data_IF_047334363155
#
_entry.id   IF_047334363155
#
_cell.length_a   1.000
_cell.length_b   1.000
_cell.length_c   1.000
_cell.angle_alpha   90.00
_cell.angle_beta   90.00
_cell.angle_gamma   90.00
#
_symmetry.space_group_name_H-M   'P 1'
#
loop_
_entity.id
_entity.type
_entity.pdbx_description
1 polymer ?
#
# COMPACT_ATOMS: atom_id res chain seq x y z
N UNK A 1 9.54 -29.50 22.52
CA UNK A 1 9.66 -27.52 22.64
C UNK A 1 10.61 -26.79 21.59
N UNK A 2 11.89 -27.28 20.94
CA UNK A 2 12.31 -26.78 20.12
C UNK A 2 12.31 -26.82 19.06
N UNK A 3 11.47 -28.38 18.71
CA UNK A 3 10.59 -28.54 17.44
C UNK A 3 9.57 -27.63 16.82
N UNK A 4 8.91 -27.81 17.78
CA UNK A 4 7.77 -26.67 17.68
C UNK A 4 7.87 -25.21 17.37
N UNK A 5 9.53 -24.84 17.32
CA UNK A 5 9.79 -23.53 17.40
C UNK A 5 10.54 -23.41 16.24
N UNK A 6 11.38 -24.36 15.89
CA UNK A 6 11.47 -24.46 14.34
C UNK A 6 10.44 -24.58 13.52
N UNK A 7 9.52 -25.91 13.45
CA UNK A 7 8.29 -26.21 12.66
C UNK A 7 7.88 -24.31 12.53
N UNK A 8 7.32 -23.49 13.55
CA UNK A 8 6.67 -21.92 13.24
C UNK A 8 7.73 -21.31 12.57
N UNK A 9 8.69 -21.30 12.78
CA UNK A 9 9.69 -20.80 12.22
C UNK A 9 9.87 -21.15 10.39
N UNK A 10 10.16 -22.13 10.58
CA UNK A 10 9.96 -22.86 8.74
C UNK A 10 8.47 -22.09 8.35
N UNK A 11 7.28 -22.39 9.06
CA UNK A 11 6.13 -21.75 8.66
C UNK A 11 5.98 -20.18 7.93
N UNK A 12 6.50 -19.60 9.10
CA UNK A 12 6.43 -18.04 8.66
C UNK A 12 7.51 -18.28 7.39
N UNK A 13 8.89 -18.27 7.40
CA UNK A 13 9.69 -18.54 6.42
C UNK A 13 8.66 -19.18 4.62
N UNK A 14 8.68 -19.91 4.90
CA UNK A 14 7.40 -20.34 3.49
C UNK A 14 6.75 -19.26 3.39
N UNK A 15 5.83 -18.59 3.77
CA UNK A 15 5.14 -17.17 3.68
C UNK A 15 5.78 -15.79 3.24
N UNK A 16 7.13 -15.97 3.28
CA UNK A 16 7.61 -15.01 3.39
C UNK A 16 7.98 -14.59 1.72
N UNK A 17 7.73 -13.48 1.31
CA UNK A 17 7.82 -13.58 0.06
C UNK A 17 8.72 -12.33 -0.14
N UNK A 18 9.93 -12.21 -0.99
CA UNK A 18 10.69 -11.15 -1.62
C UNK A 18 10.25 -10.34 -3.07
N UNK A 19 10.03 -8.85 -2.88
CA UNK A 19 10.21 -8.28 -4.07
C UNK A 19 10.78 -8.55 -5.31
N UNK A 20 12.31 -9.31 -5.21
CA UNK A 20 12.95 -9.47 -6.46
C UNK A 20 11.89 -11.16 -6.75
N UNK A 21 11.79 -11.76 -6.07
CA UNK A 21 10.75 -13.13 -6.32
C UNK A 21 9.26 -12.50 -7.23
N UNK A 22 9.09 -11.74 -6.31
CA UNK A 22 7.55 -11.19 -7.23
C UNK A 22 8.08 -10.20 -8.64
N UNK A 23 9.06 -9.72 -9.16
CA UNK A 23 9.71 -8.90 -10.33
C UNK A 23 9.55 -9.78 -11.13
N UNK A 24 10.82 -10.71 -10.46
CA UNK A 24 10.79 -12.09 -11.40
C UNK A 24 9.82 -12.60 -12.12
N UNK A 25 9.18 -13.60 -10.96
CA UNK A 25 7.87 -14.08 -11.51
C UNK A 25 6.92 -13.52 -12.30
N UNK A 26 6.19 -11.87 -11.92
CA UNK A 26 5.71 -11.05 -12.55
C UNK A 26 5.93 -10.79 -14.23
N UNK A 27 7.62 -10.57 -14.14
CA UNK A 27 7.70 -10.23 -15.47
C UNK A 27 7.71 -11.39 -16.54
N UNK A 28 8.39 -12.84 -15.90
CA UNK A 28 7.99 -13.95 -16.68
C UNK A 28 6.42 -14.38 -16.67
N UNK A 29 5.83 -13.94 -16.26
CA UNK A 29 4.34 -14.63 -16.50
C UNK A 29 3.63 -13.55 -17.84
N UNK A 30 4.18 -12.44 -17.56
CA UNK A 30 3.81 -11.12 -18.14
C UNK A 30 4.34 -11.63 -20.19
N UNK A 31 6.03 -12.20 -19.85
CA UNK A 31 6.47 -12.64 -21.29
C UNK A 31 6.11 -13.63 -21.80
N UNK A 32 5.37 -14.74 -20.94
CA UNK A 32 5.32 -15.30 -21.11
C UNK A 32 2.94 -15.55 -21.84
N UNK A 33 2.53 -14.54 -21.45
CA UNK A 33 1.58 -14.45 -22.35
C UNK A 33 1.09 -13.09 -23.34
N UNK A 34 2.46 -12.90 -23.49
CA UNK A 34 2.92 -11.81 -24.74
C UNK A 34 3.19 -12.91 -26.31
N UNK A 35 3.99 -13.50 -25.57
CA UNK A 35 5.04 -14.54 -26.44
C UNK A 35 3.24 -16.07 -27.12
N UNK A 36 2.53 -15.57 -26.08
CA UNK A 36 1.13 -16.91 -26.25
C UNK A 36 0.09 -15.53 -27.10
N UNK A 37 0.24 -14.33 -26.94
CA UNK A 37 -0.66 -13.48 -27.34
C UNK A 37 -2.12 -13.29 -26.62
N UNK A 38 -1.75 -14.00 -25.26
CA UNK A 38 -3.00 -13.53 -24.41
C UNK A 38 -2.48 -12.54 -23.30
N UNK A 39 -1.49 -11.69 -23.15
CA UNK A 39 -1.66 -10.83 -22.26
C UNK A 39 -2.67 -9.64 -22.53
N UNK A 40 -3.58 -9.54 -21.42
CA UNK A 40 -4.52 -8.76 -21.23
C UNK A 40 -4.07 -7.11 -21.12
N UNK A 41 -4.25 -6.45 -21.45
CA UNK A 41 -3.54 -4.64 -21.18
C UNK A 41 -4.73 -4.95 -20.04
N UNK A 42 -3.93 -4.13 -19.11
CA UNK A 42 -4.83 -3.52 -17.57
C UNK A 42 -4.18 -2.30 -17.41
N UNK A 43 -5.40 -1.15 -17.66
CA UNK A 43 -5.44 0.20 -17.29
C UNK A 43 -5.70 0.49 -16.30
N UNK A 44 -5.27 1.37 -15.36
CA UNK A 44 -5.92 2.03 -14.16
C UNK A 44 -5.78 3.64 -14.15
N UNK A 45 -6.80 4.41 -13.34
CA UNK A 45 -6.27 5.56 -12.71
C UNK A 45 -5.08 6.17 -11.82
N UNK A 46 -4.25 7.00 -12.53
CA UNK A 46 -3.53 7.52 -11.79
C UNK A 46 -4.06 8.87 -11.15
N UNK A 47 -3.32 9.39 -9.82
CA UNK A 47 -3.72 10.53 -9.57
C UNK A 47 -2.17 11.30 -8.87
N UNK A 48 -2.65 12.75 -9.82
CA UNK A 48 -1.34 13.48 -8.79
C UNK A 48 -2.04 14.32 -7.84
N UNK A 49 -0.88 14.10 -6.43
CA UNK A 49 -1.48 14.55 -5.31
C UNK A 49 -0.61 15.30 -4.74
N UNK A 50 -0.71 16.17 -3.82
CA UNK A 50 -0.47 17.32 -3.05
C UNK A 50 -1.12 16.55 -1.41
N UNK A 51 -0.03 16.80 -0.29
CA UNK A 51 -0.59 16.45 0.45
C UNK A 51 0.25 17.84 1.66
N UNK A 52 -0.42 17.59 3.01
CA UNK A 52 0.20 18.38 4.18
C UNK A 52 -0.01 17.28 5.03
N UNK A 53 1.11 17.43 5.87
CA UNK A 53 1.03 16.14 7.07
C UNK A 53 1.39 16.97 8.17
N UNK A 54 0.32 17.16 8.97
CA UNK A 54 0.55 17.37 10.55
C UNK A 54 0.97 16.15 11.33
N UNK A 55 2.31 15.82 12.28
CA UNK A 55 2.69 14.48 13.20
C UNK A 55 2.11 14.86 14.59
N UNK A 56 1.39 14.16 15.11
CA UNK A 56 1.17 14.19 16.29
C UNK A 56 2.14 14.07 17.79
N UNK A 57 2.42 15.16 18.50
CA UNK A 57 3.16 15.05 19.37
C UNK A 57 2.45 15.74 20.98
N UNK A 58 3.52 15.74 22.13
CA UNK A 58 3.13 15.97 23.10
C UNK A 58 1.88 17.55 22.83
N UNK A 59 2.99 18.47 22.21
CA UNK A 59 2.23 19.70 21.82
C UNK A 59 0.96 19.88 21.18
N UNK A 60 1.22 18.45 20.05
CA UNK A 60 -0.50 19.08 19.25
C UNK A 60 -1.31 17.40 18.91
N UNK A 61 -2.30 17.53 19.81
CA UNK A 61 -3.00 16.09 19.87
C UNK A 61 -4.07 16.13 18.76
N UNK A 62 -4.95 15.13 18.19
CA UNK A 62 -5.55 14.90 17.63
C UNK A 62 -6.56 16.07 17.42
N UNK A 63 -6.97 16.87 17.87
CA UNK A 63 -7.71 17.96 17.83
C UNK A 63 -7.35 19.44 17.52
N UNK A 64 -6.38 19.60 17.41
CA UNK A 64 -5.29 21.16 17.36
C UNK A 64 -5.01 20.82 16.11
N UNK A 65 -4.53 19.22 15.69
CA UNK A 65 -4.31 18.99 14.50
C UNK A 65 -5.21 18.98 13.06
N UNK A 66 -6.44 18.77 13.54
CA UNK A 66 -7.22 18.36 12.40
C UNK A 66 -7.56 20.07 12.41
N UNK A 67 -7.88 20.63 13.60
CA UNK A 67 -8.15 22.86 13.72
C UNK A 67 -7.40 22.93 12.87
N UNK A 68 -6.12 23.15 13.25
CA UNK A 68 -4.74 23.58 12.37
C UNK A 68 -5.21 22.90 10.63
N UNK A 69 -5.20 22.32 10.51
CA UNK A 69 -5.23 21.84 9.22
C UNK A 69 -6.69 22.32 8.22
N UNK A 70 -7.56 22.24 9.29
CA UNK A 70 -8.82 23.23 8.84
C UNK A 70 -8.70 24.61 8.62
N UNK A 71 -7.55 25.45 9.59
CA UNK A 71 -7.34 26.71 9.23
C UNK A 71 -6.82 26.78 7.67
N UNK A 72 -5.47 25.86 7.89
CA UNK A 72 -4.87 26.22 6.44
C UNK A 72 -5.74 26.02 5.24
N UNK A 73 -6.45 24.79 5.13
CA UNK A 73 -7.62 24.57 4.22
C UNK A 73 -8.53 25.91 3.86
N UNK A 74 -8.95 26.69 5.17
CA UNK A 74 -9.06 27.84 4.56
C UNK A 74 -8.90 28.86 3.86
N UNK A 75 -7.45 28.78 4.40
CA UNK A 75 -6.73 29.84 4.16
C UNK A 75 -6.13 29.56 2.24
N UNK A 76 -5.93 28.11 2.00
CA UNK A 76 -5.77 27.55 0.62
C UNK A 76 -6.95 27.94 -0.21
N UNK A 77 -7.94 27.72 -0.04
CA UNK A 77 -9.37 27.95 -0.30
C UNK A 77 -9.93 29.27 -0.48
N UNK A 78 -9.49 30.56 0.41
CA UNK A 78 -9.73 31.52 0.11
C UNK A 78 -8.67 32.45 -0.65
N UNK A 79 -7.81 31.98 -0.98
CA UNK A 79 -6.31 32.51 -2.19
C UNK A 79 -5.43 32.84 -1.04
N UNK A 80 -5.58 33.16 0.46
CA UNK A 80 -4.48 33.58 0.80
C UNK A 80 -3.43 33.28 0.90
N UNK A 81 -3.48 31.50 0.47
CA UNK A 81 -1.79 31.03 0.01
C UNK A 81 -2.11 30.23 -0.62
N UNK A 82 -1.09 29.98 -1.91
CA UNK A 82 -1.31 27.99 -2.37
C UNK A 82 -1.15 26.82 -1.87
N UNK A 83 -1.32 25.92 -1.76
CA UNK A 83 -1.41 24.37 -1.54
C UNK A 83 -0.06 24.03 -1.17
N UNK A 84 0.86 24.44 -2.11
CA UNK A 84 2.39 24.59 -2.04
C UNK A 84 3.42 25.54 -1.61
N UNK A 85 2.99 26.57 -1.23
CA UNK A 85 3.31 27.15 -0.05
C UNK A 85 2.88 26.60 1.64
N UNK A 86 2.08 26.40 1.85
CA UNK A 86 1.26 25.59 3.29
C UNK A 86 2.30 25.03 3.22
N UNK A 87 2.47 23.72 2.01
CA UNK A 87 2.76 22.64 2.41
C UNK A 87 4.58 22.51 2.45
N UNK A 88 5.53 23.56 2.06
CA UNK A 88 6.55 23.91 2.48
C UNK A 88 6.96 24.35 3.72
N UNK A 89 5.75 25.16 4.15
CA UNK A 89 5.56 26.32 5.66
C UNK A 89 5.35 24.88 6.12
N UNK A 90 4.23 24.49 6.71
CA UNK A 90 3.50 23.66 7.24
C UNK A 90 3.61 22.08 7.44
N UNK A 91 3.93 21.27 6.38
CA UNK A 91 3.96 20.19 6.54
C UNK A 91 5.42 18.97 6.70
N UNK A 92 4.96 18.37 7.62
CA UNK A 92 5.97 17.66 9.02
C UNK A 92 6.70 16.60 7.70
N UNK A 93 6.31 16.41 6.37
CA UNK A 93 6.82 15.37 5.27
C UNK A 93 7.39 16.35 4.47
N UNK A 94 8.56 16.54 4.79
CA UNK A 94 10.04 17.55 4.17
C UNK A 94 10.04 16.80 3.14
N UNK A 95 9.68 15.52 2.43
CA UNK A 95 10.33 15.45 1.19
C UNK A 95 9.48 15.64 0.41
N UNK A 96 7.81 15.65 0.35
CA UNK A 96 7.22 16.32 -0.40
C UNK A 96 6.81 18.14 0.04
N UNK A 97 7.16 18.11 1.30
CA UNK A 97 6.96 19.46 1.27
C UNK A 97 7.75 20.62 0.56
N UNK A 98 8.75 20.00 0.73
CA UNK A 98 10.16 20.75 -0.10
C UNK A 98 9.86 21.03 -1.96
N UNK A 99 8.36 19.94 -2.36
CA UNK A 99 8.11 20.01 -3.60
C UNK A 99 6.44 20.77 -3.31
N UNK A 100 6.28 21.53 -2.95
CA UNK A 100 5.16 21.87 -2.86
C UNK A 100 3.84 20.96 -1.95
N UNK A 101 4.35 19.66 -1.02
CA UNK A 101 3.49 18.88 -1.30
C UNK A 101 3.20 17.65 -1.98
N UNK A 102 3.94 18.03 -3.16
CA UNK A 102 3.85 16.99 -4.45
C UNK A 102 4.24 15.61 -4.06
N UNK A 103 3.59 14.79 -4.16
CA UNK A 103 3.65 13.03 -4.26
C UNK A 103 3.72 12.62 -5.73
N UNK A 104 3.89 13.50 -6.56
CA UNK A 104 3.50 13.05 -8.33
C UNK A 104 2.36 12.45 -8.31
N UNK A 105 2.75 11.49 -9.94
CA UNK A 105 1.43 10.12 -9.81
C UNK A 105 1.57 9.35 -9.73
N UNK A 106 0.12 8.96 -9.28
CA UNK A 106 0.36 7.25 -8.48
C UNK A 106 -0.54 6.56 -8.43
N UNK A 107 -1.02 5.54 -8.71
CA UNK A 107 -2.12 4.35 -8.56
C UNK A 107 -2.27 4.99 -6.63
N UNK A 108 -3.80 4.65 -6.43
CA UNK A 108 -4.45 5.33 -4.82
C UNK A 108 -3.55 3.52 -3.99
N UNK A 109 -3.50 2.72 -4.91
CA UNK A 109 -3.01 1.69 -3.86
C UNK A 109 -1.81 1.52 -3.64
N UNK A 110 -0.73 2.74 -3.97
CA UNK A 110 0.45 2.68 -3.57
C UNK A 110 0.65 3.85 -2.59
N UNK A 111 -0.50 4.11 -1.55
CA UNK A 111 -0.83 4.84 -0.20
C UNK A 111 -1.54 4.00 0.66
N UNK A 112 -1.24 4.66 2.13
CA UNK A 112 -2.01 3.70 3.02
C UNK A 112 -3.51 3.72 3.05
N UNK A 113 -4.43 2.98 3.74
CA UNK A 113 -5.97 2.87 3.60
C UNK A 113 -7.01 3.98 3.48
N UNK A 114 -6.74 4.85 4.47
CA UNK A 114 -7.13 5.92 4.71
C UNK A 114 -6.94 7.18 4.03
N UNK A 115 -5.36 7.26 3.51
CA UNK A 115 -4.91 8.17 2.61
C UNK A 115 -5.70 8.26 0.97
N UNK A 116 -5.69 6.87 0.89
CA UNK A 116 -5.94 5.91 -0.66
C UNK A 116 -7.67 6.40 -0.72
N UNK A 117 -8.25 5.98 0.22
CA UNK A 117 -9.70 6.45 0.18
C UNK A 117 -9.86 7.97 -0.26
N UNK A 118 -9.32 8.67 0.41
CA UNK A 118 -9.68 10.14 0.02
C UNK A 118 -8.83 10.77 -1.16
N UNK A 119 -8.15 9.73 -1.80
CA UNK A 119 -7.21 10.26 -3.18
C UNK A 119 -8.15 9.69 -3.89
N UNK A 120 -9.07 8.59 -4.21
CA UNK A 120 -10.44 8.37 -4.67
C UNK A 120 -11.58 9.20 -4.91
N UNK A 121 -11.90 9.85 -3.62
CA UNK A 121 -13.21 10.34 -3.05
C UNK A 121 -13.10 11.92 -3.40
N UNK A 122 -11.58 12.49 -3.37
CA UNK A 122 -11.74 13.54 -3.24
C UNK A 122 -11.86 13.98 -4.69
N UNK A 123 -12.54 15.04 -5.29
CA UNK A 123 -12.31 15.64 -6.74
C UNK A 123 -11.15 16.27 -7.10
N UNK A 124 -10.79 16.43 -8.01
CA UNK A 124 -10.10 16.93 -8.97
C UNK A 124 -9.97 18.26 -8.84
N UNK A 125 -8.73 18.95 -7.92
CA UNK A 125 -9.17 20.56 -8.12
C UNK A 125 -9.77 20.83 -6.86
N UNK A 126 -9.96 19.82 -5.82
CA UNK A 126 -10.49 20.17 -4.42
C UNK A 126 -9.33 20.22 -3.49
N UNK A 127 -9.65 20.47 -2.47
CA UNK A 127 -8.96 20.44 -1.31
C UNK A 127 -9.49 19.56 -0.40
N UNK A 128 -8.88 18.06 0.13
CA UNK A 128 -9.68 17.41 1.13
C UNK A 128 -10.30 17.81 2.35
N UNK A 129 -11.02 17.69 3.08
CA UNK A 129 -11.10 17.89 4.58
C UNK A 129 -10.09 17.23 5.07
N UNK A 130 -9.92 17.40 6.55
CA UNK A 130 -8.56 16.51 7.58
C UNK A 130 -9.05 15.46 7.39
N UNK A 131 -7.84 14.03 7.10
CA UNK A 131 -8.39 12.81 7.67
C UNK A 131 -7.20 12.39 8.40
N UNK A 132 -7.29 11.03 9.26
CA UNK A 132 -6.59 10.70 10.07
C UNK A 132 -5.57 9.71 9.46
N UNK A 133 -4.46 9.35 9.29
CA UNK A 133 -3.47 8.19 8.97
C UNK A 133 -2.70 7.68 9.88
N UNK A 134 -1.92 6.54 9.60
CA UNK A 134 -0.89 6.23 10.49
C UNK A 134 0.12 6.99 10.74
N UNK A 135 0.02 8.00 10.22
CA UNK A 135 1.05 9.04 10.46
C UNK A 135 0.82 10.36 10.95
N UNK A 136 -0.05 10.69 10.88
CA UNK A 136 -0.76 11.99 11.51
C UNK A 136 -2.05 12.27 10.77
N UNK A 137 -1.89 13.02 10.69
CA UNK A 137 -3.01 14.34 9.99
C UNK A 137 -2.47 14.40 8.82
N UNK A 138 -3.67 14.83 7.62
CA UNK A 138 -3.71 15.02 6.31
C UNK A 138 -4.71 16.01 6.09
N UNK A 139 -4.11 16.70 4.86
CA UNK A 139 -5.37 17.37 3.77
C UNK A 139 -4.55 17.11 2.33
N UNK A 140 -5.70 16.45 1.72
CA UNK A 140 -5.00 16.83 0.15
C UNK A 140 -5.72 17.07 -0.93
N UNK A 141 -4.83 17.52 -1.86
CA UNK A 141 -5.64 17.99 -3.10
C UNK A 141 -5.15 16.86 -4.26
N UNK A 142 -6.70 16.45 -5.25
CA UNK A 142 -6.01 15.79 -6.20
C UNK A 142 -6.03 17.12 -7.50
N UNK A 143 -4.61 17.66 -7.96
CA UNK A 143 -4.24 18.01 -8.77
C UNK A 143 -4.28 17.91 -10.55
N UNK A 144 -4.78 16.62 -10.77
CA UNK A 144 -4.73 15.69 -11.68
C UNK A 144 -4.88 14.01 -11.79
N UNK A 145 -5.14 13.99 -13.13
CA UNK A 145 -5.72 12.06 -13.10
C UNK A 145 -5.18 11.88 -14.59
N UNK A 146 -4.41 10.77 -14.86
CA UNK A 146 -4.64 10.24 -15.96
C UNK A 146 -4.58 8.73 -15.88
N UNK A 147 -4.76 8.35 -17.20
CA UNK A 147 -5.18 6.66 -17.32
C UNK A 147 -3.07 6.28 -17.46
N UNK A 148 -3.36 5.46 -16.91
CA UNK A 148 -1.56 4.63 -16.37
C UNK A 148 -2.11 3.04 -16.61
N UNK A 149 -0.84 2.76 -17.41
CA UNK A 149 -0.67 1.22 -17.29
C UNK A 149 -0.69 0.29 -16.36
N UNK A 150 -1.47 -0.30 -15.94
CA UNK A 150 -1.27 -0.88 -14.77
C UNK A 150 -0.60 -2.61 -14.79
N UNK A 151 -0.40 -3.28 -16.18
CA UNK A 151 -0.52 -4.51 -16.69
C UNK A 151 0.75 -5.02 -16.17
N UNK A 152 1.60 -4.17 -15.49
CA UNK A 152 2.91 -5.02 -14.99
C UNK A 152 2.84 -4.81 -13.60
N UNK A 153 2.08 -3.69 -13.42
CA UNK A 153 1.40 -4.29 -11.85
C UNK A 153 0.23 -5.20 -11.38
N UNK A 154 -0.24 -5.89 -12.34
CA UNK A 154 -1.34 -6.75 -12.13
C UNK A 154 -0.72 -8.35 -12.05
N UNK A 155 0.27 -8.11 -13.07
CA UNK A 155 1.01 -9.39 -12.83
C UNK A 155 2.20 -9.34 -11.96
N UNK A 156 2.19 -8.91 -11.34
CA UNK A 156 3.31 -8.88 -10.30
C UNK A 156 2.26 -8.86 -9.26
N UNK A 157 0.99 -8.77 -9.08
CA UNK A 157 -0.04 -8.89 -7.83
C UNK A 157 -0.64 -10.64 -7.97
N UNK A 158 -0.77 -11.10 -9.76
CA UNK A 158 -1.00 -12.44 -9.72
C UNK A 158 0.57 -13.00 -9.32
N UNK A 159 1.41 -12.63 -9.77
CA UNK A 159 2.64 -13.52 -9.16
C UNK A 159 2.77 -14.21 -7.72
N UNK A 160 2.51 -12.86 -7.15
CA UNK A 160 2.52 -12.40 -5.41
C UNK A 160 1.74 -13.62 -5.03
N UNK A 161 0.66 -13.43 -5.25
CA UNK A 161 -0.71 -14.38 -4.98
C UNK A 161 -0.30 -16.23 -5.53
N UNK A 162 0.48 -15.90 -6.75
CA UNK A 162 0.91 -17.40 -6.92
C UNK A 162 1.94 -18.18 -5.97
N UNK A 163 2.91 -17.20 -5.59
CA UNK A 163 4.11 -17.46 -4.75
C UNK A 163 3.40 -18.13 -3.21
N UNK A 164 2.72 -16.86 -2.71
CA UNK A 164 1.75 -16.52 -1.45
C UNK A 164 1.46 -18.33 -0.91
N UNK A 165 0.47 -18.88 -2.42
CA UNK A 165 -0.23 -19.71 -1.89
C UNK A 165 0.38 -21.07 -2.57
N UNK A 166 1.37 -20.94 -3.07
CA UNK A 166 1.95 -22.18 -3.04
C UNK A 166 2.69 -22.44 -2.46
N UNK A 167 3.60 -21.56 -1.67
CA UNK A 167 4.11 -21.85 -0.43
C UNK A 167 3.37 -22.45 0.83
N UNK A 168 1.93 -21.49 1.14
CA UNK A 168 0.80 -21.99 1.89
C UNK A 168 0.25 -23.91 1.74
N UNK A 169 0.00 -23.66 0.51
CA UNK A 169 -0.11 -25.06 0.15
C UNK A 169 0.99 -26.31 0.55
N UNK A 170 2.29 -25.62 0.13
CA UNK A 170 3.41 -26.59 0.50
C UNK A 170 3.38 -26.67 2.19
N UNK A 171 3.40 -25.96 3.08
CA UNK A 171 3.72 -25.91 4.57
C UNK A 171 2.10 -26.41 4.56
N UNK A 172 1.13 -26.54 4.41
CA UNK A 172 -0.35 -27.02 4.52
C UNK A 172 0.08 -28.44 4.40
N UNK A 173 0.52 -29.01 3.49
CA UNK A 173 0.51 -30.53 2.80
C UNK A 173 1.61 -31.04 3.61
N UNK A 174 2.74 -30.40 4.53
CA UNK A 174 3.82 -30.80 4.93
C UNK A 174 3.36 -31.48 6.41
N UNK A 175 2.47 -30.32 6.70
CA UNK A 175 1.55 -30.48 8.05
C UNK A 175 0.82 -31.38 8.11
N UNK A 176 -0.18 -31.46 6.92
CA UNK A 176 -1.71 -32.86 6.89
C UNK A 176 -0.37 -33.99 7.13
N UNK A 177 0.96 -34.15 6.21
CA UNK A 177 1.60 -35.19 6.54
C UNK A 177 2.20 -35.80 7.91
N UNK A 178 2.70 -34.96 8.54
CA UNK A 178 2.99 -34.86 9.64
C UNK A 178 1.89 -35.44 11.00
N UNK A 179 0.68 -34.93 11.11
CA UNK A 179 -0.43 -35.09 11.62
C UNK A 179 -1.09 -37.10 10.93
N UNK A 180 -1.49 -37.18 9.52
CA UNK A 180 -1.20 -38.42 9.06
C UNK A 180 -0.48 -39.90 9.89
N UNK A 181 0.68 -38.92 9.90
CA UNK A 181 1.82 -40.16 10.57
C UNK A 181 1.41 -40.19 12.04
N UNK A 182 1.24 -39.28 12.27
CA UNK A 182 1.18 -39.56 13.95
C UNK A 182 -0.01 -39.67 14.31
N UNK A 183 -1.34 -40.02 13.58
CA UNK A 183 -2.58 -40.87 13.61
C UNK A 183 -2.73 -42.44 13.39
N UNK A 184 -1.55 -42.91 12.33
CA UNK A 184 -1.18 -43.90 12.00
C UNK A 184 -0.41 -44.31 13.24
N UNK A 185 0.10 -43.76 13.62
CA UNK A 185 1.20 -44.60 14.63
C UNK A 185 0.17 -44.81 15.87
N UNK A 186 -0.36 -43.58 15.91
CA UNK A 186 -1.67 -43.91 16.97
C UNK A 186 -2.17 -45.07 16.73
N UNK A 187 -2.92 -45.49 15.77
CA UNK A 187 -3.70 -46.31 15.35
C UNK A 187 -3.24 -47.74 15.77
N UNK A 188 -1.89 -47.91 15.23
CA UNK A 188 -1.00 -49.68 15.16
C UNK A 188 -1.08 -49.37 16.98
N UNK A 189 -0.89 -48.51 17.50
CA UNK A 189 -0.25 -48.84 18.90
C UNK A 189 -1.57 -49.02 19.92
N UNK A 190 -2.89 -49.40 18.68
CA UNK A 190 -4.13 -50.14 19.64
C UNK A 190 -3.96 -51.84 19.00
#
# INVERSE_FOLDING_TARGET
MLMAGVRNHAIQNSVDVTREQVEALGKQMLDEAKAKGTAQKVMGKEYEVRHILLKLNPLLDDAQAKAELERIRSEIISGKMTFADAALKYSKDYLSGANGGSLGYAFPEAYVGPFAKMVETTPQGTVSAPFKSEFGWHILEVTGSRDGDKTEDAYRQKAYEQIVNSQLQDATKDWVKALRKNADIQYFDK
#
